data_IF_465288075071
#
_entry.id   IF_465288075071
#
_cell.length_a   1.000
_cell.length_b   1.000
_cell.length_c   1.000
_cell.angle_alpha   90.00
_cell.angle_beta   90.00
_cell.angle_gamma   90.00
#
_symmetry.space_group_name_H-M   'P 1'
#
loop_
_entity.id
_entity.type
_entity.pdbx_description
1 polymer ?
#
# COMPACT_ATOMS: atom_id res chain seq x y z
N UNK A 1 6.27 9.73 15.98
CA UNK A 1 5.18 9.25 15.75
C UNK A 1 5.40 7.78 17.09
N UNK A 2 5.07 7.72 18.39
CA UNK A 2 5.37 6.78 19.38
C UNK A 2 4.92 5.06 18.74
N UNK A 3 5.62 4.33 18.48
CA UNK A 3 5.42 2.92 17.83
C UNK A 3 6.81 2.14 18.99
N UNK A 4 6.23 0.76 19.36
CA UNK A 4 7.10 0.21 19.65
C UNK A 4 6.43 -1.31 19.41
N UNK A 5 7.39 -2.44 19.70
CA UNK A 5 6.91 -3.98 18.84
C UNK A 5 7.34 -5.32 20.17
N UNK A 6 6.77 -5.70 20.46
CA UNK A 6 6.90 -7.20 21.35
C UNK A 6 7.40 -7.99 20.60
N UNK A 7 8.57 -8.69 20.70
CA UNK A 7 8.69 -10.14 19.33
C UNK A 7 9.50 -10.41 20.93
N UNK A 8 9.96 -10.52 22.02
CA UNK A 8 10.95 -10.62 22.34
C UNK A 8 9.98 -11.47 23.65
N UNK A 9 10.56 -12.63 24.49
CA UNK A 9 9.73 -13.23 26.19
C UNK A 9 9.87 -11.96 26.77
N UNK A 10 11.00 -11.05 27.73
CA UNK A 10 10.86 -10.03 28.03
C UNK A 10 9.57 -9.02 27.97
N UNK A 11 9.22 -8.39 26.59
CA UNK A 11 8.22 -7.49 26.13
C UNK A 11 6.83 -8.27 26.69
N UNK A 12 6.92 -9.31 27.08
CA UNK A 12 5.66 -9.83 28.10
C UNK A 12 5.80 -10.19 28.85
N UNK A 13 6.65 -9.90 29.97
CA UNK A 13 6.70 -9.94 31.53
C UNK A 13 5.62 -8.57 31.99
N UNK A 14 5.81 -7.74 31.50
CA UNK A 14 4.65 -6.69 32.35
C UNK A 14 3.00 -6.21 31.56
N UNK A 15 3.20 -7.44 30.56
CA UNK A 15 1.66 -7.66 30.19
C UNK A 15 0.67 -9.03 30.90
N UNK A 16 -0.76 -7.80 30.84
CA UNK A 16 -1.78 -9.11 31.33
C UNK A 16 -1.55 -10.25 30.83
N UNK A 17 -1.61 -11.33 31.30
CA UNK A 17 -1.51 -12.56 30.77
C UNK A 17 -0.42 -13.33 29.75
N UNK A 18 0.75 -12.10 29.53
CA UNK A 18 2.12 -12.60 29.08
C UNK A 18 2.81 -13.46 29.20
N UNK A 19 2.83 -14.19 30.48
CA UNK A 19 3.49 -14.78 30.76
C UNK A 19 2.67 -16.04 30.43
N UNK A 20 1.50 -16.59 30.43
CA UNK A 20 0.63 -17.61 30.21
C UNK A 20 0.86 -17.15 28.30
N UNK A 21 1.01 -16.52 27.70
CA UNK A 21 1.52 -16.77 26.31
C UNK A 21 2.67 -17.15 26.08
N UNK A 22 3.38 -16.24 26.73
CA UNK A 22 4.87 -17.23 26.65
C UNK A 22 5.33 -18.62 26.73
N UNK A 23 3.98 -19.00 27.82
CA UNK A 23 4.29 -20.50 28.48
C UNK A 23 3.99 -21.71 27.25
N UNK A 24 3.29 -20.54 26.86
CA UNK A 24 1.90 -21.52 25.76
C UNK A 24 2.77 -21.89 24.51
N UNK A 25 2.85 -20.33 23.98
CA UNK A 25 4.41 -20.34 22.74
C UNK A 25 5.45 -21.81 23.21
N UNK A 26 6.39 -21.63 24.48
CA UNK A 26 7.26 -22.47 25.00
C UNK A 26 6.72 -24.11 25.09
N UNK A 27 5.48 -24.17 25.39
CA UNK A 27 4.86 -25.63 25.72
C UNK A 27 4.69 -25.68 23.99
N UNK A 28 4.41 -25.09 23.63
CA UNK A 28 3.71 -25.70 21.47
C UNK A 28 4.95 -25.18 20.89
N UNK A 29 6.03 -24.92 21.29
CA UNK A 29 7.62 -24.98 20.73
C UNK A 29 7.21 -23.65 18.98
N UNK A 30 6.45 -23.05 19.45
CA UNK A 30 6.20 -21.93 18.60
C UNK A 30 7.24 -20.69 18.58
N UNK A 31 6.86 -19.74 17.37
CA UNK A 31 7.83 -18.78 17.35
C UNK A 31 7.04 -17.69 18.56
N UNK A 32 7.78 -16.91 19.16
CA UNK A 32 7.27 -15.46 19.79
C UNK A 32 5.93 -14.86 18.83
N UNK A 33 4.96 -14.39 19.06
CA UNK A 33 4.31 -13.72 18.50
C UNK A 33 5.28 -11.93 18.18
N UNK A 34 4.56 -11.61 17.10
CA UNK A 34 4.51 -9.74 17.18
C UNK A 34 3.16 -9.47 17.04
N UNK A 35 3.70 -8.05 18.21
CA UNK A 35 2.64 -7.04 18.62
C UNK A 35 3.59 -5.72 18.68
N UNK A 36 2.39 -5.19 17.53
CA UNK A 36 3.17 -4.21 16.90
C UNK A 36 2.30 -3.23 17.62
N UNK A 37 2.26 -2.16 18.10
CA UNK A 37 1.79 -0.79 18.56
C UNK A 37 2.45 0.44 17.87
N UNK A 38 1.39 1.63 17.58
CA UNK A 38 1.42 2.85 17.19
C UNK A 38 0.61 3.82 17.23
N UNK A 39 1.21 4.79 18.04
CA UNK A 39 0.15 6.26 18.62
C UNK A 39 -0.33 6.14 16.85
N UNK A 40 -1.81 6.64 16.63
CA UNK A 40 -1.88 7.05 15.67
C UNK A 40 -2.45 8.51 15.36
N UNK A 41 -3.18 9.21 16.95
CA UNK A 41 -3.65 10.33 17.08
C UNK A 41 -3.81 10.16 18.63
N UNK A 42 -4.01 11.48 19.11
CA UNK A 42 -4.02 12.04 20.53
C UNK A 42 -5.35 11.04 21.16
N UNK A 43 -5.04 9.82 21.82
CA UNK A 43 -5.96 9.43 22.60
C UNK A 43 -6.73 8.26 21.37
N UNK A 44 -5.46 7.79 20.82
CA UNK A 44 -6.21 6.45 19.76
C UNK A 44 -4.74 5.54 19.40
N UNK A 45 -4.61 4.37 19.62
CA UNK A 45 -3.77 3.53 19.49
C UNK A 45 -4.21 2.79 18.42
N UNK A 46 -3.20 2.05 17.39
CA UNK A 46 -3.48 0.99 16.60
C UNK A 46 -2.44 -0.31 17.47
N UNK A 47 -2.84 -1.45 17.17
CA UNK A 47 -2.05 -2.80 17.77
C UNK A 47 -2.15 -3.56 16.83
N UNK A 48 -1.51 -4.13 16.01
CA UNK A 48 -1.40 -5.20 14.95
C UNK A 48 -0.62 -6.42 15.57
N UNK A 49 -1.32 -7.42 15.15
CA UNK A 49 -0.43 -8.79 15.49
C UNK A 49 -0.61 -9.46 14.51
N UNK A 50 1.30 -10.53 14.92
CA UNK A 50 1.19 -11.47 14.33
C UNK A 50 1.49 -12.86 14.79
N UNK A 51 0.61 -13.89 15.02
CA UNK A 51 0.63 -14.82 15.50
C UNK A 51 1.64 -16.34 14.47
N UNK A 52 2.45 -16.98 14.23
CA UNK A 52 3.59 -17.18 13.53
C UNK A 52 2.66 -18.92 13.41
N UNK A 53 2.69 -19.25 12.38
CA UNK A 53 2.23 -20.92 11.92
C UNK A 53 3.31 -21.94 11.89
N UNK A 54 3.07 -23.15 12.35
CA UNK A 54 4.28 -23.81 12.29
C UNK A 54 4.24 -24.48 10.86
N UNK A 55 5.13 -24.91 10.06
CA UNK A 55 5.42 -25.08 9.40
C UNK A 55 4.62 -26.73 9.13
N UNK A 56 4.60 -27.62 10.23
CA UNK A 56 4.34 -28.39 9.57
C UNK A 56 2.49 -28.63 10.28
N UNK A 57 2.33 -27.29 10.59
CA UNK A 57 0.44 -27.36 10.63
C UNK A 57 -0.06 -27.94 9.29
N UNK A 58 -1.30 -28.00 9.71
CA UNK A 58 -2.16 -27.93 8.56
C UNK A 58 -2.58 -27.05 7.89
N UNK A 59 -2.84 -25.78 8.39
CA UNK A 59 -2.74 -24.52 8.31
C UNK A 59 -1.36 -23.83 8.04
N UNK A 60 -0.54 -23.52 7.19
CA UNK A 60 0.29 -23.05 8.10
C UNK A 60 0.91 -21.24 8.19
N UNK A 61 -0.76 -21.29 7.68
CA UNK A 61 -0.64 -19.61 7.49
C UNK A 61 0.13 -18.48 8.75
N UNK A 62 0.42 -17.51 8.88
CA UNK A 62 0.20 -16.72 10.09
C UNK A 62 -1.43 -16.19 10.11
N UNK A 63 -1.50 -16.14 11.67
CA UNK A 63 -2.70 -15.24 12.20
C UNK A 63 -2.66 -13.74 11.99
N UNK A 64 -2.94 -13.15 11.09
CA UNK A 64 -2.95 -11.34 11.91
C UNK A 64 -4.37 -11.15 11.77
N UNK A 65 -3.79 -10.22 13.12
CA UNK A 65 -5.31 -9.26 13.02
C UNK A 65 -4.79 -8.01 13.69
N UNK A 66 -5.55 -6.74 14.23
CA UNK A 66 -5.54 -5.57 14.59
C UNK A 66 -7.13 -5.10 15.26
N UNK A 67 -6.38 -4.14 15.99
CA UNK A 67 -7.62 -3.51 16.57
C UNK A 67 -6.78 -2.01 17.16
N UNK A 68 -7.95 -1.19 16.99
CA UNK A 68 -8.04 0.13 17.52
C UNK A 68 -8.43 0.82 19.06
N UNK A 69 -8.20 1.38 19.92
CA UNK A 69 -8.24 1.46 21.18
C UNK A 69 -7.55 2.58 21.44
N UNK A 70 -8.74 3.27 22.77
CA UNK A 70 -8.31 4.53 23.10
C UNK A 70 -7.13 4.19 24.16
N UNK A 71 -6.60 3.17 24.94
CA UNK A 71 -5.90 2.92 26.24
C UNK A 71 -4.96 1.88 25.24
N UNK A 72 -3.73 2.27 25.49
CA UNK A 72 -2.59 1.20 24.90
C UNK A 72 -2.25 0.01 25.72
N UNK A 73 -2.44 -0.11 27.17
CA UNK A 73 -2.15 -1.07 27.70
C UNK A 73 -3.58 -1.99 27.89
N UNK A 74 -4.79 -1.46 27.81
CA UNK A 74 -5.82 -2.11 27.01
C UNK A 74 -5.81 -3.17 25.91
N UNK A 75 -5.31 -2.29 24.99
CA UNK A 75 -4.91 -2.79 23.58
C UNK A 75 -3.84 -3.85 23.76
N UNK A 76 -3.04 -3.91 23.94
CA UNK A 76 -1.70 -4.77 24.44
C UNK A 76 -2.80 -6.17 25.18
N UNK A 77 -3.47 -5.99 26.52
CA UNK A 77 -3.89 -6.88 27.10
C UNK A 77 -5.00 -7.58 26.30
N UNK A 78 -5.72 -6.82 25.37
CA UNK A 78 -6.80 -7.18 24.40
C UNK A 78 -6.13 -8.52 23.75
N UNK A 79 -5.26 -7.99 23.33
CA UNK A 79 -4.40 -8.35 22.19
C UNK A 79 -3.98 -9.89 22.54
N UNK A 80 -2.99 -9.84 23.58
CA UNK A 80 -2.42 -10.80 24.47
C UNK A 80 -3.23 -12.07 24.24
N UNK A 81 -4.71 -11.92 25.32
CA UNK A 81 -5.83 -12.55 25.19
C UNK A 81 -6.37 -13.34 23.77
N UNK A 82 -6.14 -12.97 22.94
CA UNK A 82 -6.86 -12.74 21.30
C UNK A 82 -5.42 -13.92 21.16
N UNK A 83 -4.31 -13.36 21.26
CA UNK A 83 -2.92 -14.24 20.66
C UNK A 83 -3.24 -16.06 21.54
N UNK A 84 -3.48 -15.78 22.80
CA UNK A 84 -3.96 -16.98 23.47
C UNK A 84 -4.92 -17.62 22.84
N UNK A 85 -6.28 -17.00 22.80
CA UNK A 85 -7.44 -18.11 22.10
C UNK A 85 -7.36 -18.13 20.84
N UNK A 86 -6.29 -17.53 19.72
CA UNK A 86 -5.98 -18.27 18.73
C UNK A 86 -5.03 -18.94 18.51
N UNK A 87 -4.18 -19.02 19.60
CA UNK A 87 -3.08 -20.18 19.30
C UNK A 87 -4.09 -22.00 20.43
N UNK A 88 -4.54 -21.10 20.99
CA UNK A 88 -5.05 -22.46 21.57
C UNK A 88 -6.19 -23.44 20.75
N UNK A 89 -6.91 -22.39 20.19
CA UNK A 89 -8.21 -22.70 19.21
C UNK A 89 -7.19 -23.88 17.97
N UNK A 90 -6.38 -23.19 17.53
CA UNK A 90 -5.42 -23.61 16.54
C UNK A 90 -4.92 -24.64 16.87
N UNK A 91 -3.77 -25.35 17.70
CA UNK A 91 -3.55 -26.55 18.75
C UNK A 91 -4.18 -27.12 19.48
N UNK A 92 -5.94 -27.22 19.51
CA UNK A 92 -6.41 -27.58 20.17
C UNK A 92 -6.56 -28.84 20.21
N UNK A 93 -6.24 -30.00 19.39
CA UNK A 93 -5.98 -31.41 19.32
C UNK A 93 -4.55 -31.72 20.48
N UNK A 94 -3.47 -30.99 20.23
CA UNK A 94 -2.09 -31.39 21.08
C UNK A 94 -2.52 -30.98 22.38
N UNK A 95 -3.52 -29.82 22.68
CA UNK A 95 -3.39 -29.41 23.85
C UNK A 95 -4.80 -30.00 24.82
N UNK A 96 -5.53 -30.86 23.86
CA UNK A 96 -6.73 -31.83 24.36
C UNK A 96 -6.31 -32.28 25.45
N UNK A 97 -4.73 -33.17 25.76
CA UNK A 97 -4.42 -33.96 26.39
C UNK A 97 -4.16 -32.86 27.56
N UNK A 98 -3.28 -32.35 27.26
CA UNK A 98 -2.66 -31.15 28.36
C UNK A 98 -3.15 -29.56 28.58
N UNK A 99 -3.54 -29.48 28.32
CA UNK A 99 -4.44 -28.04 28.25
C UNK A 99 -4.93 -27.69 29.69
N UNK A 100 -5.72 -28.16 30.68
CA UNK A 100 -6.59 -27.84 32.20
C UNK A 100 -5.33 -28.66 33.27
N UNK A 101 -4.47 -29.95 32.73
CA UNK A 101 -3.80 -30.54 33.47
C UNK A 101 -2.48 -30.04 33.40
N UNK A 102 -1.47 -29.32 32.46
CA UNK A 102 -0.36 -28.42 32.73
C UNK A 102 -0.48 -26.82 33.30
N UNK A 103 -1.27 -26.29 32.86
CA UNK A 103 -1.15 -25.15 32.74
C UNK A 103 -2.07 -24.60 33.71
N UNK A 104 -3.15 -25.53 34.49
CA UNK A 104 -3.61 -25.47 35.95
C UNK A 104 -4.45 -24.05 35.95
N UNK A 105 -4.77 -23.81 37.28
CA UNK A 105 -5.73 -22.29 36.82
C UNK A 105 -4.60 -20.95 37.40
N UNK A 106 -5.03 -20.50 36.73
CA UNK A 106 -3.75 -19.27 37.01
C UNK A 106 -4.55 -17.99 37.07
N UNK A 107 -3.62 -16.97 38.29
CA UNK A 107 -4.72 -15.61 37.95
C UNK A 107 -3.78 -14.80 36.95
N UNK A 108 -4.87 -13.71 36.64
CA UNK A 108 -4.29 -12.75 35.74
C UNK A 108 -3.01 -12.43 35.34
N UNK A 109 -2.35 -12.82 36.50
CA UNK A 109 -0.32 -12.36 36.72
C UNK A 109 0.15 -13.37 36.38
N UNK A 110 -0.16 -14.88 36.15
CA UNK A 110 0.42 -15.96 35.90
C UNK A 110 0.59 -16.72 36.78
N UNK A 111 0.31 -16.30 37.81
CA UNK A 111 0.78 -17.66 39.26
C UNK A 111 -0.10 -18.68 39.20
N UNK A 112 0.42 -19.85 39.47
CA UNK A 112 -0.95 -20.92 39.48
C UNK A 112 -1.80 -21.23 41.10
N UNK A 113 -2.84 -20.93 40.82
CA UNK A 113 -3.59 -21.17 41.84
C UNK A 113 -4.02 -22.41 42.16
N UNK A 114 -3.38 -23.37 43.00
CA UNK A 114 -3.32 -24.10 43.67
C UNK A 114 -4.69 -24.19 44.53
N UNK A 115 -5.68 -25.07 43.57
CA UNK A 115 -7.01 -25.38 44.29
C UNK A 115 -7.21 -26.68 45.34
N UNK A 116 -7.66 -26.37 46.18
CA UNK A 116 -8.19 -27.23 47.40
C UNK A 116 -8.80 -28.72 46.64
N UNK A 117 -8.10 -29.76 47.44
CA UNK A 117 -9.74 -30.80 46.75
C UNK A 117 -11.18 -30.44 46.82
N UNK A 118 -11.39 -29.93 47.82
CA UNK A 118 -12.76 -29.61 48.12
C UNK A 118 -13.25 -28.09 47.00
N UNK A 119 -12.40 -27.13 46.91
CA UNK A 119 -12.49 -26.51 45.68
C UNK A 119 -12.79 -27.35 44.22
N UNK A 120 -11.70 -28.22 43.88
CA UNK A 120 -11.65 -29.08 42.57
C UNK A 120 -12.86 -29.51 42.64
N UNK A 121 -13.49 -30.28 43.85
CA UNK A 121 -14.79 -30.86 43.69
C UNK A 121 -15.68 -30.04 43.37
N UNK A 122 -15.86 -28.56 43.69
CA UNK A 122 -16.78 -27.81 43.78
C UNK A 122 -16.42 -27.10 42.09
N UNK A 123 -15.79 -27.24 41.72
CA UNK A 123 -15.24 -26.48 40.25
C UNK A 123 -15.99 -27.76 39.27
N UNK A 124 -15.36 -28.83 39.53
CA UNK A 124 -15.85 -29.89 38.72
C UNK A 124 -16.98 -30.19 37.78
N UNK A 125 -18.19 -29.73 38.58
CA UNK A 125 -19.72 -29.37 37.68
C UNK A 125 -19.56 -28.31 36.54
N UNK A 126 -18.40 -27.00 37.33
CA UNK A 126 -18.28 -26.01 36.86
C UNK A 126 -17.64 -26.05 35.62
N UNK A 127 -16.41 -27.28 35.95
CA UNK A 127 -15.44 -27.27 34.57
C UNK A 127 -16.48 -27.96 33.33
N UNK A 128 -17.06 -29.42 33.84
CA UNK A 128 -17.99 -29.67 32.96
C UNK A 128 -18.81 -28.82 32.62
N UNK A 129 -19.85 -27.91 32.80
CA UNK A 129 -20.96 -26.96 32.64
C UNK A 129 -19.88 -25.80 31.82
N UNK A 130 -18.47 -25.44 31.71
CA UNK A 130 -18.11 -24.26 31.37
C UNK A 130 -17.09 -24.66 29.95
N UNK A 131 -16.94 -26.44 29.97
CA UNK A 131 -16.72 -27.23 29.21
C UNK A 131 -18.10 -27.18 27.84
N UNK A 132 -19.26 -27.74 28.36
CA UNK A 132 -20.46 -27.79 27.24
C UNK A 132 -20.58 -26.30 26.73
N UNK A 133 -20.69 -25.34 27.76
CA UNK A 133 -20.99 -23.87 26.96
C UNK A 133 -20.21 -23.53 26.20
N UNK A 134 -18.59 -23.45 26.55
CA UNK A 134 -17.79 -23.36 25.22
C UNK A 134 -17.91 -23.65 24.12
N UNK A 135 -18.36 -25.10 24.26
CA UNK A 135 -18.94 -26.08 23.24
C UNK A 135 -20.03 -25.58 22.16
N UNK A 136 -20.76 -24.84 23.24
CA UNK A 136 -22.21 -24.69 22.89
C UNK A 136 -21.85 -22.95 22.11
N UNK A 137 -21.15 -22.28 22.76
CA UNK A 137 -20.58 -20.79 22.51
C UNK A 137 -19.94 -20.77 20.69
N UNK A 138 -18.98 -22.12 21.01
CA UNK A 138 -18.61 -22.29 19.33
C UNK A 138 -19.22 -22.86 18.84
N UNK A 139 -20.42 -23.61 18.80
CA UNK A 139 -21.35 -23.87 17.76
C UNK A 139 -22.19 -22.47 17.46
N UNK A 140 -22.55 -21.99 18.33
CA UNK A 140 -23.42 -21.19 17.88
C UNK A 140 -22.86 -19.98 17.08
N UNK A 141 -21.24 -19.47 17.26
CA UNK A 141 -20.63 -18.91 16.35
C UNK A 141 -20.06 -19.38 15.22
N UNK A 142 -20.37 -20.84 15.20
CA UNK A 142 -19.96 -21.55 13.91
C UNK A 142 -21.24 -21.08 13.35
N UNK A 143 -22.33 -21.41 13.90
CA UNK A 143 -23.69 -21.78 13.48
C UNK A 143 -24.21 -19.61 12.58
N UNK A 144 -23.75 -18.91 13.50
CA UNK A 144 -23.53 -17.18 12.99
C UNK A 144 -22.79 -17.18 12.12
N UNK A 145 -21.47 -17.93 11.68
CA UNK A 145 -20.89 -17.40 10.78
C UNK A 145 -20.94 -18.02 9.24
N UNK A 146 -21.85 -19.37 9.54
CA UNK A 146 -22.01 -19.98 8.17
C UNK A 146 -23.33 -19.10 7.57
N UNK A 147 -24.47 -18.53 8.45
CA UNK A 147 -25.58 -17.67 8.05
C UNK A 147 -24.73 -16.24 7.97
N UNK A 148 -23.80 -15.80 8.47
CA UNK A 148 -23.13 -14.33 7.48
C UNK A 148 -22.58 -15.11 6.33
N UNK A 149 -21.93 -16.27 5.82
CA UNK A 149 -21.39 -16.72 5.19
C UNK A 149 -22.46 -17.31 3.27
N UNK A 150 -23.78 -17.51 3.92
CA UNK A 150 -24.63 -18.04 3.47
C UNK A 150 -25.73 -16.83 3.51
N UNK A 151 -25.65 -16.07 3.37
CA UNK A 151 -26.06 -14.46 3.33
C UNK A 151 -25.60 -14.03 1.58
N UNK A 152 -26.11 -14.38 1.08
CA UNK A 152 -25.89 -14.45 -0.68
C UNK A 152 -25.94 -12.55 -0.80
N UNK A 153 -26.47 -11.98 0.24
CA UNK A 153 -26.70 -10.36 -0.23
C UNK A 153 -25.57 -9.87 0.12
N UNK A 154 -25.03 -10.37 1.61
CA UNK A 154 -24.13 -9.60 2.47
C UNK A 154 -22.59 -10.07 1.17
N UNK A 155 -22.31 -11.16 0.82
CA UNK A 155 -21.62 -12.09 -0.35
C UNK A 155 -21.60 -11.16 -1.32
N UNK A 156 -22.46 -11.18 -2.07
CA UNK A 156 -22.92 -9.71 -3.40
C UNK A 156 -22.36 -8.55 -2.80
N UNK A 157 -22.81 -8.28 -2.15
CA UNK A 157 -21.95 -6.76 -0.89
C UNK A 157 -20.85 -6.15 -1.44
N UNK A 158 -20.17 -7.52 -0.46
CA UNK A 158 -18.70 -7.47 -0.79
C UNK A 158 -17.80 -7.93 -1.88
N UNK A 159 -18.39 -8.54 -2.76
CA UNK A 159 -17.58 -8.77 -4.34
C UNK A 159 -17.62 -7.56 -5.29
N UNK A 160 -18.61 -6.88 -4.82
CA UNK A 160 -19.03 -5.70 -5.29
C UNK A 160 -18.20 -4.43 -5.02
N UNK A 161 -18.04 -4.41 -3.88
CA UNK A 161 -17.14 -3.33 -2.98
C UNK A 161 -15.63 -3.69 -3.70
N UNK A 162 -15.11 -5.04 -3.54
CA UNK A 162 -14.22 -5.95 -4.03
C UNK A 162 -13.94 -5.27 -5.54
N UNK A 163 -14.70 -5.39 -6.37
CA UNK A 163 -14.90 -4.71 -7.62
C UNK A 163 -14.68 -3.48 -7.43
N UNK A 164 -15.48 -2.24 -6.60
CA UNK A 164 -14.58 -0.87 -6.80
C UNK A 164 -13.46 -0.32 -6.57
N UNK A 165 -13.17 -1.33 -5.64
CA UNK A 165 -11.18 -0.96 -5.22
C UNK A 165 -10.60 -1.42 -6.55
N UNK A 166 -10.68 -2.21 -6.60
CA UNK A 166 -9.94 -2.68 -8.45
C UNK A 166 -10.15 -1.49 -9.24
N UNK A 167 -11.68 -1.05 -9.64
CA UNK A 167 -11.32 0.18 -10.23
C UNK A 167 -10.94 1.23 -9.95
N UNK A 168 -10.81 1.58 -8.99
CA UNK A 168 -10.00 2.60 -8.37
C UNK A 168 -8.76 2.56 -8.17
N UNK A 169 -7.59 1.49 -8.13
CA UNK A 169 -6.81 0.77 -8.64
C UNK A 169 -6.10 1.18 -9.88
N UNK A 170 -7.21 0.50 -10.69
CA UNK A 170 -6.53 0.81 -12.64
C UNK A 170 -6.86 2.03 -12.66
N UNK A 171 -7.74 3.36 -12.03
CA UNK A 171 -8.03 4.35 -12.03
C UNK A 171 -6.60 5.64 -11.89
N UNK A 172 -6.05 5.39 -10.70
CA UNK A 172 -4.70 5.61 -10.01
C UNK A 172 -3.78 4.80 -11.00
N UNK A 173 -3.82 4.37 -11.48
CA UNK A 173 -2.49 3.69 -12.16
C UNK A 173 -2.61 4.29 -13.57
N UNK A 174 -3.44 4.72 -14.19
CA UNK A 174 -3.62 5.92 -15.43
C UNK A 174 -3.49 6.91 -14.67
N UNK A 175 -3.89 7.32 -13.36
CA UNK A 175 -3.67 8.81 -13.42
C UNK A 175 -1.86 8.99 -13.25
N UNK A 176 -1.02 7.87 -12.90
CA UNK A 176 0.52 7.70 -12.71
C UNK A 176 1.07 7.82 -14.15
N UNK A 177 0.57 7.67 -14.92
CA UNK A 177 1.18 7.63 -16.32
C UNK A 177 1.00 8.89 -17.19
N UNK A 178 0.13 9.70 -17.02
CA UNK A 178 -0.03 10.91 -17.11
C UNK A 178 1.29 12.29 -17.04
N UNK A 179 1.71 11.84 -16.07
CA UNK A 179 3.19 12.53 -15.58
C UNK A 179 4.06 11.87 -16.56
N UNK A 180 4.34 10.72 -17.08
CA UNK A 180 5.16 10.95 -17.84
C UNK A 180 5.09 10.99 -19.34
N UNK A 181 3.93 10.99 -19.71
CA UNK A 181 3.66 11.15 -21.01
C UNK A 181 3.35 12.45 -21.26
N UNK A 182 3.15 13.50 -20.29
CA UNK A 182 3.13 14.76 -20.02
C UNK A 182 4.73 15.64 -20.48
N UNK A 183 5.98 14.58 -19.74
CA UNK A 183 7.04 14.47 -19.65
C UNK A 183 7.70 14.44 -21.21
N UNK A 184 7.71 13.17 -21.74
CA UNK A 184 7.52 13.32 -23.26
C UNK A 184 7.08 13.73 -23.90
N UNK A 185 6.03 14.60 -24.02
CA UNK A 185 5.58 15.69 -24.84
C UNK A 185 6.36 16.98 -24.70
N UNK A 186 6.49 17.37 -23.13
CA UNK A 186 7.08 18.34 -23.34
C UNK A 186 8.39 18.42 -23.84
N UNK A 187 9.38 17.21 -23.98
CA UNK A 187 10.63 16.99 -24.31
C UNK A 187 10.99 17.06 -25.69
N UNK A 188 9.52 16.44 -26.37
CA UNK A 188 9.60 16.73 -28.35
C UNK A 188 9.41 17.93 -28.68
N UNK A 189 8.20 19.04 -27.87
CA UNK A 189 8.20 20.13 -27.89
C UNK A 189 9.31 21.03 -27.97
N UNK A 190 9.88 20.45 -27.18
CA UNK A 190 11.35 21.96 -26.96
C UNK A 190 12.20 21.22 -28.36
N UNK A 191 12.53 19.67 -28.36
CA UNK A 191 13.33 19.43 -29.79
C UNK A 191 12.48 20.28 -31.03
N UNK A 192 11.48 20.25 -31.15
CA UNK A 192 10.56 21.03 -32.39
C UNK A 192 10.78 22.46 -32.42
N UNK A 193 11.24 23.30 -30.90
CA UNK A 193 11.27 24.68 -31.15
C UNK A 193 12.64 24.84 -31.44
N UNK A 194 13.63 23.78 -30.95
CA UNK A 194 14.96 24.11 -31.54
C UNK A 194 15.05 23.44 -32.91
N UNK A 195 14.46 22.81 -33.03
CA UNK A 195 14.24 23.14 -34.97
C UNK A 195 14.03 23.69 -35.85
N UNK A 196 13.18 24.47 -35.28
CA UNK A 196 11.93 25.80 -35.73
C UNK A 196 13.18 26.80 -35.14
N UNK A 197 13.79 27.11 -34.81
CA UNK A 197 14.90 27.93 -34.53
C UNK A 197 15.98 28.13 -35.76
N UNK A 198 16.77 26.48 -36.02
CA UNK A 198 17.65 26.02 -37.01
C UNK A 198 16.84 26.50 -38.39
N UNK A 199 16.13 26.32 -38.53
CA UNK A 199 15.17 26.49 -39.98
C UNK A 199 15.32 27.97 -40.20
N UNK A 200 14.92 29.09 -39.06
CA UNK A 200 14.78 30.72 -38.82
C UNK A 200 15.99 30.71 -38.84
N UNK A 201 17.06 30.61 -38.16
CA UNK A 201 18.30 31.27 -38.72
C UNK A 201 18.94 30.83 -40.17
N UNK A 202 18.90 29.45 -40.96
CA UNK A 202 18.83 29.29 -42.29
C UNK A 202 17.97 30.55 -43.19
N UNK A 203 16.91 30.58 -42.80
CA UNK A 203 15.90 31.42 -43.77
C UNK A 203 16.39 32.80 -43.67
N UNK A 204 16.94 33.44 -42.72
CA UNK A 204 17.62 34.90 -42.28
C UNK A 204 19.17 35.07 -43.16
N UNK A 205 20.04 33.59 -43.23
CA UNK A 205 21.33 33.59 -44.01
C UNK A 205 20.87 33.84 -45.35
N UNK A 206 19.27 33.40 -46.05
CA UNK A 206 19.19 33.13 -47.41
C UNK A 206 18.36 34.27 -47.91
N UNK A 207 17.93 35.19 -47.10
CA UNK A 207 17.36 36.64 -47.05
C UNK A 207 18.34 37.77 -47.21
N UNK A 208 19.35 37.68 -46.72
CA UNK A 208 20.46 38.05 -46.50
C UNK A 208 20.87 37.87 -47.80
N UNK A 209 21.64 36.76 -48.26
CA UNK A 209 21.71 36.51 -50.03
C UNK A 209 21.03 36.98 -51.32
N UNK A 210 19.86 36.73 -51.05
CA UNK A 210 18.75 37.60 -51.62
C UNK A 210 19.08 38.87 -52.05
N UNK A 211 18.80 39.64 -50.98
CA UNK A 211 19.02 41.47 -50.69
C UNK A 211 20.40 41.32 -51.63
N UNK A 212 21.30 40.92 -51.25
CA UNK A 212 22.74 41.00 -51.67
C UNK A 212 23.04 40.62 -53.38
N UNK A 213 22.42 39.78 -53.70
CA UNK A 213 22.32 39.46 -55.21
C UNK A 213 21.15 40.57 -56.16
N UNK A 214 20.12 40.97 -55.25
CA UNK A 214 19.19 41.93 -55.77
C UNK A 214 19.64 43.10 -55.91
N UNK A 215 20.58 43.56 -55.31
CA UNK A 215 21.44 45.12 -55.23
C UNK A 215 22.85 45.21 -56.00
N UNK A 216 23.47 43.37 -56.54
CA UNK A 216 24.05 43.47 -57.30
C UNK A 216 23.58 43.38 -58.69
N UNK A 217 22.11 42.85 -59.08
CA UNK A 217 21.85 43.29 -60.14
C UNK A 217 21.08 44.41 -60.92
N UNK A 218 20.81 45.29 -59.50
CA UNK A 218 20.25 46.53 -59.92
C UNK A 218 21.49 47.59 -60.51
N UNK A 219 22.60 47.14 -59.53
CA UNK A 219 23.88 47.95 -60.49
C UNK A 219 24.20 47.12 -61.57
N UNK A 220 24.21 46.07 -61.96
CA UNK A 220 24.40 45.61 -63.52
C UNK A 220 22.96 46.49 -64.44
N UNK A 221 22.31 46.36 -63.93
CA UNK A 221 21.10 47.02 -64.70
C UNK A 221 21.76 48.86 -64.85
N UNK A 222 21.97 49.48 -63.54
CA UNK A 222 22.78 51.04 -63.94
C UNK A 222 24.00 50.84 -64.54
N UNK A 223 24.72 49.75 -64.75
CA UNK A 223 25.77 49.53 -65.84
C UNK A 223 25.61 49.57 -67.19
N UNK A 224 24.86 48.77 -67.59
CA UNK A 224 24.24 48.57 -68.65
C UNK A 224 23.38 50.12 -69.60
N UNK A 225 22.58 50.19 -68.58
CA UNK A 225 22.00 51.53 -69.41
C UNK A 225 23.16 52.28 -69.27
N UNK A 226 24.58 52.67 -68.58
CA UNK A 226 25.29 53.51 -69.07
C UNK A 226 26.08 53.39 -70.40
N UNK A 227 25.94 52.08 -70.71
CA UNK A 227 26.29 51.46 -72.72
C UNK A 227 25.69 51.82 -72.96
N UNK A 228 24.18 52.51 -73.05
CA UNK A 228 23.28 52.60 -74.25
C UNK A 228 24.08 53.77 -74.94
N UNK A 229 24.28 53.62 -76.50
CA UNK A 229 24.58 54.62 -77.16
C UNK A 229 23.83 55.61 -77.25
N UNK A 230 24.17 57.32 -77.01
CA UNK A 230 23.22 58.29 -77.68
C UNK A 230 22.86 57.87 -79.17
N UNK A 231 21.50 58.13 -79.27
CA UNK A 231 20.93 58.34 -80.98
C UNK A 231 20.73 59.32 -81.13
N UNK A 232 21.69 59.87 -81.55
CA UNK A 232 21.69 61.59 -82.15
C UNK A 232 20.89 61.33 -83.09
N UNK A 233 19.60 61.93 -83.77
CA UNK A 233 19.26 62.14 -84.58
C UNK A 233 20.14 62.88 -85.72
N UNK A 234 20.34 62.14 -86.63
CA UNK A 234 21.10 62.46 -87.96
C UNK A 234 19.98 63.21 -88.81
N UNK A 235 19.82 64.74 -88.35
CA UNK A 235 19.10 65.41 -89.52
C UNK A 235 19.55 65.23 -90.80
N UNK A 236 18.74 64.94 -92.15
CA UNK A 236 19.39 65.60 -93.49
C UNK A 236 18.11 66.03 -93.67
N UNK A 237 17.82 67.14 -93.96
CA UNK A 237 17.52 67.86 -94.75
C UNK A 237 18.30 68.50 -95.78
N UNK A 238 18.42 67.94 -97.18
CA UNK A 238 18.87 69.05 -98.02
C UNK A 238 18.17 68.99 -99.53
N UNK A 239 17.26 69.35 -100.12
CA UNK A 239 17.21 69.52 -101.27
C UNK A 239 17.60 69.91 -102.07
N UNK A 240 17.98 69.12 -104.01
CA UNK A 240 17.48 70.15 -104.62
C UNK A 240 17.67 68.75 -106.08
N UNK A 241 16.48 69.22 -106.79
CA UNK A 241 15.78 69.27 -108.18
C UNK A 241 15.42 67.73 -108.71
#
# INVERSE_FOLDING_TARGET
MESYTLNEREHYEDVLGGSFLMELVHMMKLQIPEIKVTKRKPGFWGVRTKNFGRKEDPKPEDINYGTLTHDCDMGMNTTVCDSITCLSYRHRVELGTHYFGRLGWKNPEGAHIMLTDEQKVKFSPVLVYNQELGNYIKNLQKDLLSEFFENDALREGLNTEKQKVVNVQKHDLEIQKLPEDFKNSQTMAHAGDVEIQKIKNQLLKLQGRHRKLHINMEYLVEELEKTKPDQKKATYDEDMI
#
